data_IF_720033490959
#
_entry.id   IF_720033490959
#
_cell.length_a   1.000
_cell.length_b   1.000
_cell.length_c   1.000
_cell.angle_alpha   90.00
_cell.angle_beta   90.00
_cell.angle_gamma   90.00
#
_symmetry.space_group_name_H-M   'P 1'
#
loop_
_entity.id
_entity.type
_entity.pdbx_description
1 polymer ?
#
# COMPACT_ATOMS: atom_id res chain seq x y z
N UNK A 1 -15.24 10.14 17.27
CA UNK A 1 -15.15 9.99 15.96
C UNK A 1 -14.10 9.01 15.97
N UNK A 2 -14.55 7.97 15.91
CA UNK A 2 -13.95 6.22 15.62
C UNK A 2 -14.05 6.49 14.23
N UNK A 3 -12.42 6.34 14.22
CA UNK A 3 -12.10 6.45 13.06
C UNK A 3 -12.17 4.91 11.98
N UNK A 4 -13.76 4.32 12.34
CA UNK A 4 -13.62 2.91 11.89
C UNK A 4 -13.30 2.28 10.59
N UNK A 5 -13.04 3.04 9.91
CA UNK A 5 -13.30 2.75 7.71
C UNK A 5 -11.71 1.52 7.69
N UNK A 6 -10.55 2.08 8.28
CA UNK A 6 -9.76 1.54 7.41
C UNK A 6 -9.34 0.11 8.02
N UNK A 7 -9.89 -0.63 9.06
CA UNK A 7 -9.95 -1.79 9.63
C UNK A 7 -10.23 -2.88 9.26
N UNK A 8 -11.11 -2.71 7.74
CA UNK A 8 -12.12 -3.66 7.06
C UNK A 8 -11.27 -3.42 5.83
N UNK A 9 -9.69 -2.75 5.33
CA UNK A 9 -9.81 -2.31 3.86
C UNK A 9 -8.00 -2.29 3.62
N UNK A 10 -7.24 -2.26 5.27
CA UNK A 10 -6.01 -3.12 5.65
C UNK A 10 -5.81 -3.40 6.66
N UNK A 11 -5.44 -5.09 6.79
CA UNK A 11 -5.45 -5.98 7.99
C UNK A 11 -3.97 -5.90 8.04
N UNK A 12 -3.68 -5.73 9.81
CA UNK A 12 -2.58 -5.85 10.06
C UNK A 12 -1.32 -5.24 9.30
N UNK A 13 -1.65 -3.37 9.16
CA UNK A 13 -0.65 -2.70 8.44
C UNK A 13 0.89 -2.79 8.94
N UNK A 14 1.72 -3.08 8.28
CA UNK A 14 3.14 -3.56 8.28
C UNK A 14 4.06 -2.30 7.34
N UNK A 15 3.64 -1.59 6.46
CA UNK A 15 4.69 -0.90 5.68
C UNK A 15 3.87 -0.03 5.51
N UNK A 16 4.52 1.72 5.76
CA UNK A 16 4.21 2.83 5.04
C UNK A 16 4.96 3.73 4.85
N UNK A 17 4.51 4.71 3.91
CA UNK A 17 5.12 5.74 2.85
C UNK A 17 4.67 6.95 2.77
N UNK A 18 5.39 7.97 3.01
CA UNK A 18 4.75 9.20 2.63
C UNK A 18 5.13 9.75 0.90
N UNK A 19 4.34 10.04 0.37
CA UNK A 19 4.47 10.46 -1.17
C UNK A 19 5.13 11.78 -0.96
N UNK A 20 5.58 12.25 -1.93
CA UNK A 20 6.30 13.88 -2.11
C UNK A 20 4.92 14.80 -2.24
N UNK A 21 3.76 14.54 -2.76
CA UNK A 21 2.53 15.05 -2.96
C UNK A 21 1.55 14.90 -1.49
N UNK A 22 2.27 14.01 -0.34
CA UNK A 22 1.78 14.19 1.15
C UNK A 22 0.81 13.01 1.36
N UNK A 23 0.42 12.09 0.42
CA UNK A 23 -0.34 10.99 1.06
C UNK A 23 0.33 9.92 1.00
N UNK A 24 -0.45 9.13 1.76
CA UNK A 24 0.25 7.76 2.56
C UNK A 24 -0.10 7.18 1.58
N UNK A 25 0.42 5.94 1.40
CA UNK A 25 0.82 4.59 1.02
C UNK A 25 0.81 3.82 2.16
N UNK A 26 -0.03 2.68 2.28
CA UNK A 26 0.45 0.94 3.00
C UNK A 26 -0.36 0.46 2.44
N UNK A 27 0.60 -0.87 3.06
CA UNK A 27 0.06 -2.20 3.09
C UNK A 27 0.00 -2.84 4.00
N UNK A 28 -1.28 -3.83 3.78
CA UNK A 28 -1.43 -4.32 5.28
C UNK A 28 -1.58 -5.96 4.56
N UNK A 29 -0.96 -6.90 5.84
CA UNK A 29 -0.29 -8.17 5.63
C UNK A 29 -1.34 -9.03 5.48
N UNK A 30 -2.79 -8.63 5.94
CA UNK A 30 -3.78 -9.84 5.83
C UNK A 30 -4.55 -9.61 4.93
N UNK A 31 -4.50 -8.26 4.69
CA UNK A 31 -6.04 -7.47 3.47
C UNK A 31 -5.18 -7.91 2.37
N UNK A 32 -3.67 -8.28 2.19
CA UNK A 32 -3.36 -8.84 0.67
C UNK A 32 -3.59 -7.29 -0.01
N UNK A 33 -3.62 -6.24 0.45
CA UNK A 33 -3.60 -5.23 -0.05
C UNK A 33 -2.30 -3.61 -0.17
N UNK A 34 -2.39 -3.34 -1.29
CA UNK A 34 -1.46 -1.31 -1.25
C UNK A 34 -2.47 -0.24 -1.76
N UNK A 35 -3.09 0.61 -0.26
CA UNK A 35 -3.91 1.47 -0.07
C UNK A 35 -3.37 2.53 -0.44
N UNK A 36 -3.38 3.49 -1.26
CA UNK A 36 -3.21 4.89 -1.17
C UNK A 36 -4.15 5.84 0.01
N UNK A 37 -3.71 6.62 0.79
CA UNK A 37 -5.32 7.11 1.84
C UNK A 37 -4.37 8.39 1.91
N UNK A 38 -5.54 9.61 2.35
CA UNK A 38 -4.78 10.88 2.67
C UNK A 38 -4.15 11.35 3.19
N UNK A 39 -3.67 12.54 3.37
CA UNK A 39 -2.09 13.12 4.05
C UNK A 39 -2.40 12.62 5.61
N UNK A 40 -4.09 12.46 6.23
CA UNK A 40 -4.43 12.82 7.75
C UNK A 40 -4.24 10.75 7.62
N UNK A 41 -4.68 10.38 6.97
CA UNK A 41 -4.38 8.71 7.10
C UNK A 41 -6.00 8.52 7.20
N UNK A 42 -7.04 8.97 6.86
CA UNK A 42 -7.79 8.64 7.15
C UNK A 42 -8.99 8.41 6.05
N UNK A 43 -9.14 8.97 4.95
CA UNK A 43 -9.69 8.76 3.87
C UNK A 43 -8.77 7.84 2.70
N UNK A 44 -9.36 6.65 2.16
CA UNK A 44 -8.96 6.06 1.24
C UNK A 44 -9.15 6.65 0.08
N UNK A 45 -7.92 6.84 -0.73
CA UNK A 45 -8.04 7.45 -2.11
C UNK A 45 -8.00 6.56 -3.40
N UNK A 46 -7.05 5.43 -3.24
CA UNK A 46 -7.03 4.50 -3.97
C UNK A 46 -6.90 2.67 -3.75
N UNK A 47 -6.57 2.04 -4.37
CA UNK A 47 -6.37 0.70 -4.26
C UNK A 47 -5.26 0.16 -5.37
N UNK A 48 -4.47 0.35 -5.34
CA UNK A 48 -2.78 0.66 -5.59
C UNK A 48 -2.57 -0.58 -5.87
N UNK A 49 -2.29 -1.78 -4.77
CA UNK A 49 -2.22 -3.46 -5.44
C UNK A 49 -3.50 -4.18 -4.65
N UNK A 50 -3.68 -5.37 -5.36
CA UNK A 50 -4.40 -6.28 -5.07
C UNK A 50 -3.87 -8.14 -5.22
N UNK A 51 -4.06 -8.62 -4.40
CA UNK A 51 -3.43 -10.17 -5.02
C UNK A 51 -4.51 -10.51 -6.35
N UNK A 52 -5.50 -10.15 -6.77
CA UNK A 52 -6.37 -10.96 -7.58
C UNK A 52 -5.96 -9.84 -8.82
N UNK A 53 -4.90 -8.92 -8.73
CA UNK A 53 -4.71 -7.76 -10.22
C UNK A 53 -3.26 -7.92 -10.11
N UNK A 54 -2.77 -7.82 -9.04
CA UNK A 54 -1.16 -7.64 -9.10
C UNK A 54 -0.57 -8.81 -8.16
N UNK A 55 -0.93 -9.95 -7.74
CA UNK A 55 -0.18 -11.08 -7.37
C UNK A 55 0.05 -10.91 -5.90
N UNK A 56 0.00 -9.19 -5.06
CA UNK A 56 0.34 -8.99 -4.21
C UNK A 56 -0.14 -9.52 -2.77
N UNK A 57 0.68 -10.65 -2.58
CA UNK A 57 0.98 -11.42 -1.21
C UNK A 57 1.94 -11.48 -0.29
N UNK A 58 1.30 -11.61 1.28
CA UNK A 58 2.13 -11.70 2.26
C UNK A 58 3.44 -9.93 2.21
N UNK A 59 2.54 -9.20 2.08
CA UNK A 59 3.78 -7.54 2.25
C UNK A 59 4.69 -7.34 3.29
N UNK A 60 5.30 -6.74 3.23
CA UNK A 60 6.15 -5.87 4.94
C UNK A 60 6.19 -4.94 4.47
N UNK A 61 6.61 -4.12 3.58
CA UNK A 61 7.23 -2.73 2.89
C UNK A 61 6.28 -2.25 1.60
N UNK A 62 6.60 -1.23 1.91
CA UNK A 62 5.88 -0.02 0.50
C UNK A 62 6.83 1.24 0.80
N UNK A 63 6.96 1.56 -0.43
CA UNK A 63 7.41 3.15 -1.03
C UNK A 63 7.00 3.49 -2.38
N UNK A 64 7.31 4.58 -2.29
CA UNK A 64 6.97 5.10 -3.89
C UNK A 64 8.28 5.62 -4.33
N UNK A 65 8.88 5.84 -5.79
CA UNK A 65 9.50 6.26 -6.87
C UNK A 65 9.45 7.36 -7.64
N UNK A 66 9.66 8.59 -6.80
CA UNK A 66 8.98 9.60 -7.72
C UNK A 66 10.08 9.58 -9.92
N UNK A 67 11.36 9.38 -9.36
CA UNK A 67 11.84 9.00 -10.58
C UNK A 67 11.51 7.81 -11.32
N UNK A 68 10.47 7.03 -11.04
CA UNK A 68 10.27 6.08 -11.86
C UNK A 68 8.65 5.90 -12.08
N UNK A 69 7.37 6.70 -11.00
CA UNK A 69 6.57 7.12 -11.33
C UNK A 69 6.06 5.52 -10.30
N UNK A 70 6.94 4.94 -9.56
CA UNK A 70 6.68 3.12 -9.82
C UNK A 70 6.01 3.01 -7.80
N UNK A 71 5.39 2.35 -7.75
CA UNK A 71 5.24 1.79 -6.33
C UNK A 71 5.89 0.39 -6.14
N UNK A 72 6.77 0.52 -5.09
CA UNK A 72 7.68 -1.06 -4.93
C UNK A 72 7.20 -1.44 -3.73
N UNK A 73 6.67 -3.02 -3.47
CA UNK A 73 6.77 -3.33 -2.39
C UNK A 73 7.58 -4.92 -2.31
N UNK A 74 7.72 -5.22 -0.91
CA UNK A 74 8.94 -5.56 -0.46
C UNK A 74 7.70 -6.88 0.37
N UNK A 75 7.77 -8.34 -0.51
CA UNK A 75 7.13 -9.01 -0.14
C UNK A 75 8.02 -10.44 0.74
N UNK A 76 7.08 -10.77 1.99
CA UNK A 76 8.12 -11.55 2.72
C UNK A 76 7.59 -13.44 2.40
N UNK A 77 6.57 -13.33 2.07
CA UNK A 77 6.11 -14.85 1.85
C UNK A 77 6.42 -15.23 0.43
N UNK A 78 7.08 -14.34 -0.86
CA UNK A 78 7.38 -14.77 -2.04
C UNK A 78 9.00 -14.83 -2.33
N UNK A 79 9.82 -14.09 -0.90
CA UNK A 79 10.53 -13.59 -0.91
C UNK A 79 11.16 -12.81 -2.00
N UNK A 80 10.33 -11.88 -2.86
CA UNK A 80 9.91 -11.00 -3.90
C UNK A 80 10.09 -9.33 -4.18
N UNK A 81 10.24 -8.28 -4.76
CA UNK A 81 9.75 -6.80 -4.63
C UNK A 81 9.28 -7.47 -6.25
N UNK A 82 7.78 -6.70 -5.72
CA UNK A 82 6.96 -6.08 -6.83
C UNK A 82 7.10 -4.51 -7.22
N UNK A 83 7.21 -4.41 -8.64
CA UNK A 83 7.26 -3.11 -8.87
C UNK A 83 6.02 -2.85 -9.55
N UNK A 84 4.94 -1.83 -9.35
CA UNK A 84 3.92 -1.23 -10.19
C UNK A 84 4.32 0.12 -10.89
N UNK A 85 3.95 0.21 -12.37
CA UNK A 85 4.14 1.66 -12.33
C UNK A 85 2.48 2.28 -12.80
N UNK A 86 2.85 3.36 -11.89
CA UNK A 86 1.73 4.42 -12.09
C UNK A 86 1.52 5.89 -13.05
N UNK A 87 0.83 5.02 -14.09
CA UNK A 87 0.57 5.86 -15.05
C UNK A 87 0.09 7.16 -14.65
#
# INVERSE_FOLDING_TARGET
>A
MEHSWLHSQTQRPCGLHVTPAGQVLVCGELSHTVLQVDREGRCKLATLGTQERDGVWGQVSVCYSSTTSSIIVGEWDSNTILVFRVE
#
